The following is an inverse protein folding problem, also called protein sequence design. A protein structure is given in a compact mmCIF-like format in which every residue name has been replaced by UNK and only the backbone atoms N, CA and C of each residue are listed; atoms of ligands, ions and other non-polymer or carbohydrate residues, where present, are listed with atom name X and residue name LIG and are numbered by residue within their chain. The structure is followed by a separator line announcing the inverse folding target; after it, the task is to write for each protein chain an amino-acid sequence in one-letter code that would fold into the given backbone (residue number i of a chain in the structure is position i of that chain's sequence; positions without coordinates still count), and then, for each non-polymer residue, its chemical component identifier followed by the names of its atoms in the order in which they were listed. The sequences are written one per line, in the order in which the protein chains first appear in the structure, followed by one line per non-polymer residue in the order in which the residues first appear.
data_IF_898850906200
#
_entry.id   IF_898850906200
#
_cell.length_a   1.000
_cell.length_b   1.000
_cell.length_c   1.000
_cell.angle_alpha   90.00
_cell.angle_beta   90.00
_cell.angle_gamma   90.00
#
_symmetry.space_group_name_H-M   'P 1'
#
loop_
_entity.id
_entity.type
_entity.pdbx_description
1 polymer ?
#
# COMPACT_ATOMS: atom_id res chain seq x y z
N UNK A 1 62.78 62.94 -30.68
CA UNK A 1 62.85 61.29 -30.72
C UNK A 1 61.97 60.70 -30.18
N UNK A 2 61.40 60.06 -31.72
CA UNK A 2 60.85 59.54 -32.70
C UNK A 2 61.02 57.87 -32.37
N UNK A 3 59.40 57.45 -32.22
CA UNK A 3 59.46 56.42 -33.04
C UNK A 3 57.35 56.27 -33.02
N UNK A 4 57.44 56.17 -34.66
CA UNK A 4 56.02 55.46 -35.13
C UNK A 4 55.73 54.09 -35.19
N UNK A 5 54.87 53.63 -34.07
CA UNK A 5 54.22 52.48 -34.33
C UNK A 5 53.59 52.09 -35.04
N UNK A 6 53.31 51.21 -36.28
CA UNK A 6 52.50 50.90 -36.91
C UNK A 6 51.04 50.27 -36.09
N UNK A 7 49.94 51.11 -37.07
CA UNK A 7 48.67 50.13 -36.49
C UNK A 7 48.36 49.54 -37.57
N UNK A 8 48.23 48.16 -37.15
CA UNK A 8 47.25 46.91 -38.08
C UNK A 8 46.05 46.66 -36.93
N UNK A 9 44.97 47.14 -38.35
CA UNK A 9 43.81 46.61 -38.29
C UNK A 9 43.51 45.19 -38.30
N UNK A 10 43.26 44.53 -37.38
CA UNK A 10 42.88 43.07 -37.55
C UNK A 10 41.21 42.59 -37.50
N UNK A 11 40.48 42.76 -38.99
CA UNK A 11 39.39 42.85 -39.45
C UNK A 11 38.80 41.27 -38.53
N UNK A 12 38.74 41.36 -37.37
CA UNK A 12 37.81 39.79 -36.63
C UNK A 12 36.70 39.60 -37.41
N UNK A 13 36.11 39.06 -38.49
CA UNK A 13 35.03 38.87 -39.31
C UNK A 13 34.10 37.73 -37.96
N UNK A 14 33.69 38.01 -37.30
CA UNK A 14 32.65 37.21 -36.53
C UNK A 14 31.72 36.39 -37.38
N UNK A 15 32.01 34.91 -37.39
CA UNK A 15 31.40 34.07 -38.03
C UNK A 15 30.08 33.84 -36.65
N UNK A 16 28.54 34.30 -36.53
CA UNK A 16 27.33 34.16 -36.52
C UNK A 16 26.85 32.72 -36.53
N UNK A 17 27.27 31.51 -35.71
CA UNK A 17 26.48 30.46 -36.18
C UNK A 17 25.33 30.23 -34.97
N UNK A 18 23.98 30.39 -36.17
CA UNK A 18 23.02 29.62 -35.26
C UNK A 18 22.77 28.67 -34.72
N UNK A 19 23.03 28.55 -33.93
CA UNK A 19 22.66 27.59 -32.71
C UNK A 19 21.26 27.12 -32.52
N UNK A 20 20.44 26.29 -33.60
CA UNK A 20 19.34 25.89 -33.71
C UNK A 20 19.28 25.15 -32.48
N UNK A 21 18.40 25.34 -31.32
CA UNK A 21 17.86 24.77 -30.27
C UNK A 21 17.02 24.03 -30.95
N UNK A 22 16.84 22.92 -31.41
CA UNK A 22 15.57 21.95 -31.61
C UNK A 22 15.16 21.55 -30.30
N UNK A 23 14.55 22.68 -29.33
CA UNK A 23 13.64 21.33 -27.91
C UNK A 23 12.74 20.75 -28.84
N UNK A 24 13.14 19.10 -28.98
CA UNK A 24 12.25 17.91 -28.92
C UNK A 24 12.29 18.11 -27.53
N UNK A 25 10.99 17.92 -26.76
CA UNK A 25 10.82 18.02 -25.65
C UNK A 25 9.15 17.53 -26.12
N UNK A 26 8.95 16.31 -26.09
CA UNK A 26 7.96 15.82 -26.48
C UNK A 26 8.27 14.50 -25.20
N UNK A 27 8.01 15.13 -23.93
CA UNK A 27 7.54 14.52 -22.51
C UNK A 27 6.21 13.95 -22.69
N UNK A 28 5.41 13.82 -23.75
CA UNK A 28 4.60 12.82 -23.46
C UNK A 28 4.87 11.90 -21.96
N UNK A 29 4.56 12.91 -21.14
CA UNK A 29 4.51 12.12 -20.23
C UNK A 29 3.61 10.60 -20.08
N UNK A 30 3.55 9.56 -20.55
CA UNK A 30 3.10 8.42 -20.10
C UNK A 30 3.17 8.80 -18.37
N UNK A 31 1.78 9.00 -18.07
CA UNK A 31 1.76 8.96 -16.83
C UNK A 31 1.31 7.25 -16.96
N UNK A 32 2.15 6.84 -16.64
CA UNK A 32 2.49 5.35 -15.67
C UNK A 32 1.38 5.41 -15.18
N UNK A 33 -0.07 4.90 -15.30
CA UNK A 33 -1.10 4.29 -14.83
C UNK A 33 -0.19 3.55 -13.22
N UNK A 34 0.31 4.43 -12.56
CA UNK A 34 0.58 3.42 -11.19
C UNK A 34 -0.82 2.65 -10.56
N UNK A 35 -1.53 1.74 -11.33
CA UNK A 35 -2.52 1.00 -10.64
C UNK A 35 -1.77 1.02 -9.42
N UNK A 36 -2.96 1.24 -8.16
CA UNK A 36 -3.48 1.94 -7.17
C UNK A 36 -2.27 0.90 -6.21
N UNK A 37 -1.03 1.26 -5.68
CA UNK A 37 -1.07 0.70 -4.84
C UNK A 37 -1.06 0.36 -3.44
N UNK A 38 -1.05 -1.18 -3.00
CA UNK A 38 -1.55 -1.26 -1.68
C UNK A 38 -0.54 -0.47 -0.60
N UNK A 39 -1.13 0.93 -0.27
CA UNK A 39 -0.01 0.69 0.87
C UNK A 39 -0.88 1.25 2.76
N UNK A 40 -1.98 0.45 2.55
CA UNK A 40 -2.19 0.28 3.83
C UNK A 40 -3.84 -0.65 4.27
N UNK A 41 -4.27 -1.41 4.90
CA UNK A 41 -5.91 -2.00 5.10
C UNK A 41 -6.77 -1.38 6.10
N UNK A 42 -7.62 -1.32 5.58
CA UNK A 42 -8.74 -0.83 7.10
C UNK A 42 -9.75 -2.22 7.28
N UNK A 43 -10.43 -2.27 8.50
CA UNK A 43 -10.86 -3.25 8.88
C UNK A 43 -12.51 -2.62 9.50
N UNK A 44 -13.51 -2.90 9.07
CA UNK A 44 -14.88 -2.53 8.88
C UNK A 44 -15.98 -3.49 9.53
N UNK A 45 -16.16 -3.19 10.75
CA UNK A 45 -17.93 -3.78 11.55
C UNK A 45 -18.62 -3.24 11.65
N UNK A 46 -19.72 -3.84 10.91
CA UNK A 46 -20.97 -3.15 10.69
C UNK A 46 -21.39 -1.67 10.09
N UNK A 47 -20.42 -1.02 9.18
CA UNK A 47 -20.22 0.03 8.60
C UNK A 47 -19.46 0.94 9.75
N UNK A 48 -19.03 0.55 10.69
CA UNK A 48 -17.82 1.11 11.23
C UNK A 48 -16.32 0.56 11.12
N UNK A 49 -15.19 1.53 10.91
CA UNK A 49 -13.95 1.15 10.52
C UNK A 49 -13.95 1.15 12.10
N UNK A 50 -13.26 0.11 12.27
CA UNK A 50 -12.77 -0.31 13.82
C UNK A 50 -11.59 0.00 13.48
N UNK A 51 -10.46 -0.54 12.59
CA UNK A 51 -9.10 -0.87 12.93
C UNK A 51 -8.21 -0.63 11.76
N UNK A 52 -6.99 0.08 11.55
CA UNK A 52 -6.59 0.62 9.75
C UNK A 52 -5.08 0.56 10.67
N UNK A 53 -4.16 -0.20 9.10
CA UNK A 53 -2.81 -0.55 9.27
C UNK A 53 -2.71 0.98 8.11
N UNK A 54 -1.52 1.63 8.74
CA UNK A 54 -0.20 2.67 7.75
C UNK A 54 0.50 1.90 7.65
N UNK A 55 0.52 0.98 5.91
CA UNK A 55 2.29 1.06 5.73
C UNK A 55 3.13 1.72 5.20
N UNK A 56 2.95 3.11 5.76
CA UNK A 56 4.28 3.80 5.32
C UNK A 56 4.96 4.04 7.17
N UNK A 57 4.16 3.79 8.13
CA UNK A 57 4.78 3.92 9.60
C UNK A 57 4.81 2.20 10.05
N UNK A 58 4.10 1.51 9.11
CA UNK A 58 4.49 0.10 9.41
C UNK A 58 3.56 0.11 10.87
N UNK A 59 2.29 0.46 10.94
CA UNK A 59 1.25 0.71 12.21
C UNK A 59 -0.31 0.78 12.34
N UNK A 60 -0.99 0.01 13.45
CA UNK A 60 -2.00 0.03 13.63
C UNK A 60 -2.15 1.23 14.15
N UNK A 61 -3.55 1.51 14.02
CA UNK A 61 -4.60 2.51 14.92
C UNK A 61 -5.93 1.70 14.93
N UNK A 62 -6.30 1.40 16.27
CA UNK A 62 -7.20 0.22 16.60
C UNK A 62 -6.65 -1.30 16.69
N UNK A 63 -7.69 -1.89 17.56
CA UNK A 63 -8.08 -3.50 18.00
C UNK A 63 -8.85 -4.28 17.08
N UNK A 64 -9.29 -5.41 17.45
CA UNK A 64 -10.36 -6.67 18.10
C UNK A 64 -9.90 -6.84 18.45
N UNK A 65 -11.48 -6.83 19.19
CA UNK A 65 -12.12 -7.32 20.17
C UNK A 65 -13.92 -8.49 20.09
N UNK A 66 -13.93 -9.38 20.41
CA UNK A 66 -14.53 -10.06 20.54
C UNK A 66 -14.37 -11.29 21.82
N UNK A 67 -15.94 -11.52 22.52
CA UNK A 67 -16.49 -11.70 24.03
C UNK A 67 -15.94 -13.73 23.48
N UNK A 68 -15.41 -14.08 24.39
CA UNK A 68 -15.53 -15.41 24.30
C UNK A 68 -16.98 -16.20 24.43
N UNK A 69 -16.35 -17.58 23.29
CA UNK A 69 -17.54 -18.51 22.88
C UNK A 69 -18.39 -17.68 22.03
N UNK A 70 -18.27 -16.63 21.57
CA UNK A 70 -18.84 -15.67 20.59
C UNK A 70 -18.00 -15.47 19.12
N UNK A 71 -18.83 -15.36 18.28
CA UNK A 71 -18.26 -14.46 17.02
C UNK A 71 -18.24 -12.89 16.91
N UNK A 72 -17.63 -11.89 16.28
CA UNK A 72 -18.13 -10.47 15.49
C UNK A 72 -18.91 -11.06 14.49
N UNK A 73 -19.67 -9.84 14.17
CA UNK A 73 -20.70 -9.89 12.86
C UNK A 73 -19.10 -9.96 11.45
N UNK A 74 -19.75 -9.65 10.68
CA UNK A 74 -19.05 -10.00 9.32
C UNK A 74 -17.71 -8.67 9.62
N UNK A 75 -16.72 -8.79 9.29
CA UNK A 75 -15.75 -7.59 9.08
C UNK A 75 -15.56 -7.85 7.77
N UNK A 76 -15.57 -6.44 7.09
CA UNK A 76 -14.94 -6.19 5.85
C UNK A 76 -13.52 -5.78 5.79
N UNK A 77 -12.53 -6.01 4.96
CA UNK A 77 -11.32 -5.79 4.87
C UNK A 77 -11.24 -5.84 3.72
N UNK A 78 -10.75 -4.09 3.83
CA UNK A 78 -10.11 -3.46 2.56
C UNK A 78 -8.77 -3.07 2.58
N UNK A 79 -7.73 -3.31 1.51
CA UNK A 79 -7.02 -2.88 0.97
C UNK A 79 -6.98 -1.34 0.42
N UNK A 80 -6.12 -0.50 0.82
CA UNK A 80 -6.08 0.95 0.66
C UNK A 80 -5.04 1.64 -0.31
N UNK A 81 -4.99 2.75 -0.70
CA UNK A 81 -3.78 3.35 -1.18
C UNK A 81 -3.11 4.72 -0.08
N UNK A 82 -2.57 5.15 -0.50
CA UNK A 82 -1.90 6.39 0.65
C UNK A 82 -2.68 7.35 1.32
N UNK A 83 -4.08 7.32 0.33
CA UNK A 83 -5.14 8.81 0.51
C UNK A 83 -6.09 8.19 1.19
N UNK A 84 -6.44 6.95 1.79
CA UNK A 84 -7.19 5.83 2.10
C UNK A 84 -8.14 5.44 1.26
N UNK A 85 -7.96 5.65 0.14
CA UNK A 85 -8.88 5.19 -0.81
C UNK A 85 -9.33 3.77 -1.18
N UNK A 86 -10.13 2.78 -1.32
CA UNK A 86 -10.29 1.13 -1.79
C UNK A 86 -9.23 0.74 -3.07
N UNK A 87 -8.82 0.31 -2.88
CA UNK A 87 -7.78 0.04 -4.24
C UNK A 87 -8.19 -1.07 -5.17
N UNK A 88 -8.74 -1.31 -5.89
CA UNK A 88 -9.11 -1.81 -7.22
C UNK A 88 -8.44 -3.24 -7.23
N UNK A 89 -8.75 -4.18 -6.64
CA UNK A 89 -7.95 -5.42 -6.78
C UNK A 89 -8.09 -6.93 -7.84
N UNK A 90 -7.20 -7.44 -8.56
CA UNK A 90 -7.31 -7.79 -9.29
C UNK A 90 -8.27 -9.05 -9.12
N UNK A 91 -8.93 -10.24 -9.54
CA UNK A 91 -9.61 -10.95 -9.44
C UNK A 91 -9.00 -12.28 -9.12
N UNK A 92 -7.52 -12.73 -9.60
CA UNK A 92 -7.12 -13.15 -8.86
C UNK A 92 -5.90 -13.24 -7.52
N UNK A 93 -6.33 -12.21 -7.27
CA UNK A 93 -5.99 -12.15 -5.65
C UNK A 93 -6.95 -11.91 -4.33
N UNK A 94 -6.56 -12.46 -3.36
CA UNK A 94 -7.41 -12.99 -2.08
C UNK A 94 -6.67 -12.56 -0.89
N UNK A 95 -7.63 -12.98 0.12
CA UNK A 95 -6.87 -12.59 1.78
C UNK A 95 -7.09 -14.03 1.89
N UNK A 96 -5.25 -13.31 2.66
CA UNK A 96 -5.14 -14.47 3.95
C UNK A 96 -5.25 -13.84 4.99
N UNK A 97 -5.38 -14.52 6.36
CA UNK A 97 -5.37 -13.78 7.88
C UNK A 97 -4.87 -15.16 8.49
N UNK A 98 -3.97 -15.05 9.24
CA UNK A 98 -2.74 -15.32 10.12
C UNK A 98 -3.81 -15.68 11.68
N UNK A 99 -3.60 -15.92 12.29
CA UNK A 99 -3.65 -15.66 14.35
C UNK A 99 -2.76 -16.75 14.66
N UNK A 100 -1.80 -15.99 15.39
CA UNK A 100 -0.57 -16.21 15.95
C UNK A 100 -1.14 -17.80 17.01
N UNK A 101 -2.15 -17.09 17.87
CA UNK A 101 -2.66 -18.33 19.18
C UNK A 101 -4.02 -18.35 18.25
N UNK A 102 -4.46 -19.79 17.85
CA UNK A 102 -5.57 -19.78 17.80
C UNK A 102 -6.43 -20.52 19.14
N UNK A 103 -5.77 -20.87 19.80
CA UNK A 103 -6.45 -21.23 21.41
C UNK A 103 -6.91 -20.01 22.21
N UNK A 104 -6.91 -18.56 21.47
CA UNK A 104 -7.03 -17.63 22.46
C UNK A 104 -8.33 -16.79 21.57
N UNK A 105 -8.14 -17.26 19.67
CA UNK A 105 -8.92 -16.67 18.37
C UNK A 105 -8.59 -17.12 17.70
N UNK A 106 -10.09 -17.57 17.01
CA UNK A 106 -9.69 -17.94 15.33
C UNK A 106 -10.39 -16.68 14.41
N UNK A 107 -10.24 -16.77 12.81
CA UNK A 107 -10.79 -15.73 12.04
C UNK A 107 -11.11 -16.99 10.78
N UNK A 108 -12.34 -16.93 10.78
CA UNK A 108 -13.53 -17.89 9.79
C UNK A 108 -13.70 -16.90 8.60
N UNK A 109 -13.22 -17.75 7.34
CA UNK A 109 -13.59 -16.53 6.09
C UNK A 109 -15.27 -17.38 5.60
N UNK A 110 -15.65 -16.62 5.27
CA UNK A 110 -17.42 -17.75 4.52
C UNK A 110 -16.81 -18.29 3.70
N UNK A 111 -15.66 -17.47 2.58
CA UNK A 111 -15.61 -18.08 1.49
C UNK A 111 -14.35 -18.59 1.39
N UNK A 112 -13.40 -19.18 1.35
CA UNK A 112 -11.90 -19.21 1.06
C UNK A 112 -11.39 -18.22 0.41
N UNK A 113 -10.66 -16.68 0.74
CA UNK A 113 -10.04 -16.08 -0.25
C UNK A 113 -10.90 -14.83 -0.11
N UNK A 114 -12.04 -14.93 0.88
CA UNK A 114 -12.58 -13.51 0.53
C UNK A 114 -12.17 -11.97 1.38
N UNK A 115 -12.43 -11.27 1.17
CA UNK A 115 -11.81 -9.72 2.13
C UNK A 115 -12.95 -9.86 3.16
N UNK A 116 -12.93 -10.85 4.17
CA UNK A 116 -13.53 -10.45 5.15
C UNK A 116 -13.76 -11.78 5.77
N UNK A 117 -14.41 -11.62 7.03
CA UNK A 117 -14.96 -12.72 7.91
C UNK A 117 -15.12 -12.46 9.00
N UNK A 118 -14.86 -13.89 10.25
CA UNK A 118 -15.47 -13.23 12.01
C UNK A 118 -14.51 -13.63 12.52
N UNK A 119 -14.00 -13.43 13.39
CA UNK A 119 -13.38 -13.12 14.60
C UNK A 119 -14.04 -14.26 15.45
N UNK A 120 -13.64 -15.41 16.00
CA UNK A 120 -14.06 -16.44 16.97
C UNK A 120 -13.46 -16.24 18.15
N UNK A 121 -13.84 -15.44 19.70
CA UNK A 121 -13.28 -15.78 20.90
C UNK A 121 -13.54 -17.55 20.96
N UNK A 122 -11.93 -18.04 21.39
CA UNK A 122 -11.88 -19.08 21.66
C UNK A 122 -11.84 -19.26 23.31
N UNK A 123 -10.82 -18.49 24.04
CA UNK A 123 -10.46 -18.19 25.25
C UNK A 123 -10.21 -17.02 25.49
N UNK A 124 -10.31 -16.61 27.26
CA UNK A 124 -9.65 -15.16 27.01
C UNK A 124 -8.37 -15.10 27.37
N UNK A 125 -7.90 -13.77 26.75
CA UNK A 125 -6.46 -13.85 26.57
C UNK A 125 -6.42 -12.68 24.95
N UNK A 126 -4.85 -12.40 24.95
CA UNK A 126 -4.69 -11.75 23.48
C UNK A 126 -3.64 -12.66 22.76
N UNK A 127 -4.23 -12.48 21.39
CA UNK A 127 -3.01 -12.92 20.54
C UNK A 127 -3.09 -11.21 19.21
N UNK A 128 -2.41 -12.05 18.41
CA UNK A 128 -1.52 -11.19 17.32
C UNK A 128 -2.52 -12.10 15.80
N UNK A 129 -2.85 -11.01 15.41
CA UNK A 129 -3.40 -11.19 13.90
C UNK A 129 -3.09 -10.57 12.83
N UNK A 130 -2.44 -11.19 11.83
CA UNK A 130 -2.00 -10.64 10.61
C UNK A 130 -2.61 -10.73 9.08
N UNK A 131 -2.63 -9.76 8.09
CA UNK A 131 -3.42 -9.60 6.80
C UNK A 131 -2.58 -9.75 6.08
N UNK A 132 -2.67 -10.42 5.16
CA UNK A 132 -2.17 -10.78 3.63
C UNK A 132 -3.00 -10.59 2.48
N UNK A 133 -2.48 -9.74 1.63
CA UNK A 133 -3.13 -9.72 0.35
C UNK A 133 -2.38 -10.93 -0.50
N UNK A 134 -3.31 -11.85 -1.08
CA UNK A 134 -2.54 -12.91 -2.05
C UNK A 134 -2.59 -12.69 -3.23
N UNK A 135 -1.65 -13.38 -4.36
CA UNK A 135 -1.49 -13.18 -5.52
C UNK A 135 -2.06 -14.78 -5.90
N UNK A 136 -2.97 -14.80 -6.81
CA UNK A 136 -2.78 -16.52 -7.60
C UNK A 136 -4.00 -17.35 -6.89
N UNK A 137 -3.67 -19.08 -6.75
CA UNK A 137 -4.70 -19.49 -6.36
C UNK A 137 -4.67 -19.52 -5.27
N UNK A 138 -6.07 -19.61 -4.20
CA UNK A 138 -5.93 -19.82 -2.76
C UNK A 138 -5.42 -20.97 -2.02
N UNK A 139 -4.19 -20.96 -1.28
CA UNK A 139 -3.46 -21.47 -0.61
C UNK A 139 -1.82 -22.04 -1.20
N UNK A 140 -1.82 -21.61 -2.47
CA UNK A 140 -0.79 -21.46 -2.93
C UNK A 140 0.10 -20.45 -3.98
N UNK A 141 -0.98 -19.15 -3.53
CA UNK A 141 -0.49 -18.36 -4.16
C UNK A 141 0.81 -17.13 -3.54
N UNK A 142 1.21 -16.00 -3.73
CA UNK A 142 2.39 -15.64 -2.58
C UNK A 142 2.06 -14.44 -2.23
N UNK A 143 2.31 -13.96 -1.31
CA UNK A 143 2.01 -12.18 -0.61
C UNK A 143 2.64 -11.04 -1.18
N UNK A 144 1.32 -10.21 -2.29
CA UNK A 144 1.85 -8.80 -2.25
C UNK A 144 1.43 -7.78 -1.75
N UNK A 145 1.27 -7.93 -0.44
CA UNK A 145 1.19 -6.73 0.88
C UNK A 145 0.67 -8.16 2.05
N UNK A 146 1.81 -7.62 3.16
CA UNK A 146 1.73 -7.99 4.33
C UNK A 146 1.88 -6.74 5.69
N UNK A 147 0.36 -7.10 6.57
CA UNK A 147 0.67 -6.11 7.36
C UNK A 147 1.48 -6.17 8.66
N UNK A 148 1.94 -5.36 9.76
CA UNK A 148 2.12 -5.96 10.91
C UNK A 148 1.19 -6.41 11.89
N UNK A 149 1.04 -6.95 12.66
CA UNK A 149 0.28 -7.73 13.59
C UNK A 149 -0.35 -6.91 14.56
N UNK A 150 -1.66 -6.81 13.94
CA UNK A 150 -2.84 -5.84 14.90
C UNK A 150 -3.34 -6.98 16.25
N UNK A 151 -3.42 -6.22 17.27
CA UNK A 151 -4.01 -7.36 18.38
C UNK A 151 -4.96 -7.40 18.56
N UNK A 152 -5.39 -8.12 18.92
CA UNK A 152 -7.10 -9.35 19.03
C UNK A 152 -7.28 -9.84 20.55
N UNK A 153 -8.35 -8.86 21.47
CA UNK A 153 -8.66 -9.34 22.89
C UNK A 153 -9.92 -9.87 22.74
N UNK A 154 -9.72 -11.31 23.30
CA UNK A 154 -10.89 -11.98 23.72
C UNK A 154 -11.57 -11.75 25.32
N UNK A 155 -12.37 -11.19 25.54
CA UNK A 155 -13.15 -10.88 26.62
C UNK A 155 -13.90 -11.76 27.34
N UNK A 156 -14.48 -11.56 28.71
CA UNK A 156 -15.05 -12.48 29.33
C UNK A 156 -16.11 -11.93 29.79
#
# INVERSE_FOLDING_TARGET
MGNAGLRVRILAMALIVPLALTACGDATGVEEDHGEEVEGVQIWLSGAMIASYDGATGSWTGELEVDVGTETAHMDVRFVDHDGDEVTLDSDMYLKVDVEDESIAEFEQDTPGEFGGHLHGVSVGETDVVFSLMHGTVGSGHADFVTAAVHAHVEG
#
